data_IF_870028865654
#
_entry.id   IF_870028865654
#
_cell.length_a   1.000
_cell.length_b   1.000
_cell.length_c   1.000
_cell.angle_alpha   90.00
_cell.angle_beta   90.00
_cell.angle_gamma   90.00
#
_symmetry.space_group_name_H-M   'P 1'
#
loop_
_entity.id
_entity.type
_entity.pdbx_description
1 polymer ?
#
# COMPACT_ATOMS: atom_id res chain seq x y z
N UNK A 1 -5.20 1.20 4.21
CA UNK A 1 -4.66 0.15 4.30
C UNK A 1 -4.29 -0.16 5.72
N UNK A 2 -3.44 0.75 6.33
CA UNK A 2 -3.22 1.03 7.83
C UNK A 2 -4.43 0.11 8.52
N UNK A 3 -5.55 1.60 8.63
CA UNK A 3 -6.90 1.33 9.23
C UNK A 3 -7.24 -0.12 9.01
N UNK A 4 -7.50 -0.63 7.40
CA UNK A 4 -7.99 -2.14 7.10
C UNK A 4 -7.54 -3.04 7.99
N UNK A 5 -5.87 -3.17 7.99
CA UNK A 5 -5.24 -3.83 8.70
C UNK A 5 -5.65 -3.60 10.16
N UNK A 6 -5.38 -2.87 10.81
CA UNK A 6 -5.56 -2.60 11.90
C UNK A 6 -6.99 -2.93 12.63
N UNK A 7 -8.26 -2.71 11.85
CA UNK A 7 -9.52 -2.89 12.15
C UNK A 7 -9.50 -4.69 12.28
N UNK A 8 -8.89 -5.41 11.06
CA UNK A 8 -9.22 -6.47 11.05
C UNK A 8 -8.53 -7.30 12.06
N UNK A 9 -6.90 -7.12 11.91
CA UNK A 9 -6.52 -7.55 13.37
C UNK A 9 -7.47 -7.12 15.01
N UNK A 10 -7.45 -6.08 15.25
CA UNK A 10 -8.77 -5.67 16.33
C UNK A 10 -9.80 -6.67 16.91
N UNK A 11 -10.83 -6.96 15.68
CA UNK A 11 -12.03 -7.95 15.20
C UNK A 11 -11.56 -9.09 15.48
N UNK A 12 -10.38 -9.90 15.33
CA UNK A 12 -10.07 -11.24 15.19
C UNK A 12 -9.41 -11.31 16.66
N UNK A 13 -8.55 -10.43 16.91
CA UNK A 13 -7.59 -10.87 18.12
C UNK A 13 -7.99 -9.89 19.38
N UNK A 14 -8.81 -9.63 20.38
CA UNK A 14 -9.28 -9.07 21.33
C UNK A 14 -8.36 -8.75 22.64
N UNK A 15 -7.95 -9.50 22.56
CA UNK A 15 -6.82 -8.95 23.76
C UNK A 15 -5.69 -7.96 23.67
N UNK A 16 -5.51 -7.81 24.80
CA UNK A 16 -4.44 -6.15 25.21
C UNK A 16 -3.49 -6.71 24.26
N UNK A 17 -2.74 -6.09 23.47
CA UNK A 17 -1.28 -6.00 23.03
C UNK A 17 -0.90 -7.64 22.13
N UNK A 18 -2.10 -8.18 21.59
CA UNK A 18 -2.52 -9.27 21.18
C UNK A 18 -1.10 -9.30 19.55
N UNK A 19 -0.97 -8.18 19.15
CA UNK A 19 -0.19 -7.61 18.06
C UNK A 19 1.47 -8.01 18.56
N UNK A 20 1.70 -8.65 19.74
CA UNK A 20 2.92 -8.80 20.38
C UNK A 20 3.07 -10.39 20.68
N UNK A 21 1.93 -11.21 20.46
CA UNK A 21 1.60 -12.60 20.79
C UNK A 21 2.18 -13.70 19.48
N UNK A 22 3.16 -14.37 19.57
CA UNK A 22 3.52 -15.43 18.50
C UNK A 22 2.20 -15.97 17.90
N UNK A 23 1.54 -16.16 18.57
CA UNK A 23 -0.07 -17.21 18.37
C UNK A 23 -0.78 -16.30 17.33
N UNK A 24 -0.96 -15.21 17.22
CA UNK A 24 -1.21 -14.24 16.76
C UNK A 24 -0.97 -13.92 14.73
N UNK A 25 0.08 -15.03 14.82
CA UNK A 25 0.62 -14.64 13.46
C UNK A 25 0.89 -15.92 12.69
N UNK A 26 1.33 -16.30 11.48
CA UNK A 26 1.30 -17.96 10.79
C UNK A 26 2.29 -18.37 11.54
N UNK A 27 1.79 -19.90 12.55
CA UNK A 27 2.40 -20.37 12.29
C UNK A 27 4.03 -20.94 11.67
N UNK A 28 3.81 -21.02 10.41
CA UNK A 28 4.54 -21.30 9.52
C UNK A 28 5.74 -20.17 9.28
N UNK A 29 5.53 -18.57 9.81
CA UNK A 29 6.42 -17.96 9.33
C UNK A 29 7.10 -17.45 11.11
N UNK A 30 7.12 -17.91 11.96
CA UNK A 30 7.39 -17.55 13.14
C UNK A 30 8.93 -16.75 13.30
N UNK A 31 10.02 -17.32 12.89
CA UNK A 31 10.80 -16.83 13.09
C UNK A 31 11.19 -14.96 12.20
N UNK A 32 9.72 -14.60 11.29
CA UNK A 32 10.01 -13.73 10.51
C UNK A 32 8.80 -12.67 11.79
N UNK A 33 7.99 -13.53 11.83
CA UNK A 33 6.60 -13.04 12.72
C UNK A 33 7.51 -12.25 14.17
N UNK A 34 8.68 -13.30 14.82
CA UNK A 34 9.31 -12.40 15.72
C UNK A 34 9.88 -11.83 15.68
N UNK A 35 10.36 -10.81 14.52
CA UNK A 35 10.53 -10.14 13.57
C UNK A 35 10.49 -8.73 13.78
N UNK A 36 9.03 -9.21 13.32
CA UNK A 36 7.36 -7.93 13.87
C UNK A 36 7.42 -8.13 14.66
N UNK A 37 7.21 -8.73 16.04
CA UNK A 37 7.27 -8.30 17.35
C UNK A 37 8.21 -7.52 17.77
N UNK A 38 9.27 -8.02 17.39
CA UNK A 38 10.58 -6.74 18.02
C UNK A 38 10.45 -5.74 17.71
N UNK A 39 10.14 -5.67 16.16
CA UNK A 39 9.72 -4.29 15.24
C UNK A 39 8.71 -3.48 16.58
N UNK A 40 7.63 -3.82 16.34
CA UNK A 40 6.12 -3.12 17.15
C UNK A 40 6.64 -3.10 18.92
N UNK A 41 7.24 -3.79 19.29
CA UNK A 41 7.78 -3.57 20.44
C UNK A 41 8.96 -2.56 20.40
N UNK A 42 10.08 -1.91 19.97
CA UNK A 42 10.99 -1.13 20.14
C UNK A 42 10.11 0.18 19.42
N UNK A 43 8.84 0.30 18.99
CA UNK A 43 8.23 1.20 18.36
C UNK A 43 6.90 1.52 19.54
N UNK A 44 6.89 0.72 20.29
CA UNK A 44 6.08 0.98 21.85
C UNK A 44 7.39 1.59 22.61
N UNK A 45 8.42 1.17 23.23
CA UNK A 45 9.63 1.37 23.74
C UNK A 45 9.94 3.02 23.35
N UNK A 46 9.90 3.49 22.02
CA UNK A 46 10.29 4.45 21.95
C UNK A 46 9.48 5.67 22.17
N UNK A 47 8.03 5.45 21.92
CA UNK A 47 7.31 6.51 21.76
C UNK A 47 6.49 6.28 23.38
N UNK A 48 6.35 5.36 23.95
CA UNK A 48 6.26 5.44 25.64
C UNK A 48 7.13 6.43 26.50
N UNK A 49 8.37 6.48 26.63
CA UNK A 49 9.34 7.69 26.68
C UNK A 49 9.21 9.25 26.14
N UNK A 50 8.51 9.13 25.06
CA UNK A 50 8.19 10.56 24.45
C UNK A 50 6.82 11.09 24.94
N UNK A 51 6.83 12.25 25.40
CA UNK A 51 5.97 12.96 26.00
C UNK A 51 5.44 13.94 24.58
N UNK A 52 3.96 13.76 24.96
CA UNK A 52 2.79 14.21 23.67
C UNK A 52 2.80 13.26 22.41
N UNK A 53 3.02 12.10 22.55
CA UNK A 53 2.67 10.84 21.90
C UNK A 53 1.03 10.15 22.36
N UNK A 54 1.03 9.52 21.05
CA UNK A 54 -0.43 8.83 21.27
C UNK A 54 0.00 7.73 22.32
N UNK A 55 0.90 7.05 21.86
CA UNK A 55 1.32 5.21 22.38
C UNK A 55 1.87 6.23 23.88
N UNK A 56 2.43 7.55 24.08
CA UNK A 56 2.53 7.91 25.74
C UNK A 56 1.42 7.65 26.32
N UNK A 57 0.53 8.68 26.30
CA UNK A 57 -1.11 8.50 26.68
C UNK A 57 -1.70 7.40 26.24
N UNK A 58 -1.70 6.58 25.75
CA UNK A 58 -2.35 4.84 25.58
C UNK A 58 -1.41 4.10 26.92
N UNK A 59 -0.09 4.04 26.97
CA UNK A 59 0.75 3.56 27.90
C UNK A 59 0.58 3.99 29.62
N UNK A 60 0.48 5.30 29.80
CA UNK A 60 0.31 5.82 31.11
C UNK A 60 -1.18 5.89 31.85
N UNK A 61 -2.24 5.82 30.79
CA UNK A 61 -3.83 6.78 31.24
C UNK A 61 -4.73 4.78 30.88
N UNK A 62 -4.01 4.13 30.09
CA UNK A 62 -5.30 2.91 29.86
C UNK A 62 -3.87 1.72 29.88
N UNK A 63 -3.08 1.76 30.04
CA UNK A 63 -2.52 0.51 30.40
C UNK A 63 -2.12 -0.46 29.40
N UNK A 64 -2.50 0.02 27.88
CA UNK A 64 -2.79 -0.96 26.70
C UNK A 64 -2.67 0.26 25.42
N UNK A 65 -1.63 0.08 24.51
CA UNK A 65 -1.64 0.53 22.96
C UNK A 65 -2.33 -0.27 22.12
N UNK A 66 -3.89 0.08 21.92
CA UNK A 66 -4.84 -0.43 20.67
C UNK A 66 -3.71 -0.70 19.21
N UNK A 67 -4.01 -1.36 18.57
CA UNK A 67 -3.37 -1.76 17.18
C UNK A 67 -3.52 -0.62 16.27
N UNK A 68 -4.93 -0.05 16.30
CA UNK A 68 -5.02 1.05 15.29
C UNK A 68 -3.83 2.57 15.80
N UNK A 69 -4.00 2.40 17.15
CA UNK A 69 -2.54 3.65 17.67
C UNK A 69 -1.79 3.14 17.05
N UNK A 70 -0.72 1.78 17.25
CA UNK A 70 0.41 1.30 16.45
C UNK A 70 0.87 1.57 15.25
N UNK A 71 -0.23 1.27 14.61
CA UNK A 71 -0.18 1.40 12.78
C UNK A 71 -0.21 3.02 12.64
N UNK A 72 -0.23 4.05 13.32
CA UNK A 72 0.31 5.27 12.51
C UNK A 72 1.65 5.64 13.15
N UNK A 73 2.35 4.65 13.52
CA UNK A 73 3.77 4.63 13.88
C UNK A 73 4.69 3.77 12.64
N UNK A 74 4.05 2.93 12.37
CA UNK A 74 4.77 2.19 11.43
C UNK A 74 4.65 2.59 9.94
N UNK A 75 5.97 2.48 9.04
CA UNK A 75 6.08 2.56 7.67
C UNK A 75 5.14 2.00 6.79
N UNK A 76 5.61 1.64 5.68
CA UNK A 76 5.11 1.06 4.67
C UNK A 76 5.69 -0.14 4.93
N UNK A 77 6.72 -0.52 4.82
CA UNK A 77 7.60 -1.46 4.98
C UNK A 77 7.16 -2.30 6.13
N UNK A 78 7.34 -1.79 7.06
CA UNK A 78 6.80 -2.24 8.47
C UNK A 78 5.43 -3.37 8.14
N UNK A 79 4.65 -1.93 7.74
CA UNK A 79 2.83 -2.56 7.56
C UNK A 79 2.68 -4.06 6.40
N UNK A 80 3.73 -3.54 5.45
CA UNK A 80 3.68 -4.70 4.53
C UNK A 80 4.44 -5.92 5.18
N UNK A 81 5.20 -6.07 5.77
CA UNK A 81 5.74 -6.86 6.75
C UNK A 81 5.44 -7.70 8.01
N UNK A 82 4.31 -7.15 8.30
CA UNK A 82 3.23 -7.47 9.57
C UNK A 82 2.11 -7.88 8.55
N UNK A 83 1.47 -7.23 7.93
CA UNK A 83 0.40 -8.06 6.76
C UNK A 83 1.01 -9.76 6.04
N UNK A 84 2.22 -9.87 5.84
CA UNK A 84 2.51 -10.56 5.09
C UNK A 84 2.79 -11.88 5.97
N UNK A 85 2.90 -11.60 7.26
CA UNK A 85 3.47 -12.51 8.55
C UNK A 85 1.93 -12.98 9.44
N UNK A 86 1.07 -12.05 9.28
CA UNK A 86 -0.16 -12.39 10.23
C UNK A 86 -0.85 -13.74 9.63
N UNK A 87 -1.85 -13.94 10.13
CA UNK A 87 -2.36 -15.77 10.25
C UNK A 87 -3.14 -15.52 8.54
N UNK A 88 -3.36 -16.58 7.45
CA UNK A 88 -3.89 -16.75 6.48
C UNK A 88 -5.40 -15.67 5.94
N UNK A 89 -6.15 -16.53 7.47
CA UNK A 89 -7.10 -15.98 7.40
C UNK A 89 -7.56 -14.38 7.82
N UNK A 90 -6.65 -13.65 8.10
CA UNK A 90 -6.80 -12.48 8.33
C UNK A 90 -5.89 -11.79 7.30
N UNK A 91 -5.28 -12.26 6.64
CA UNK A 91 -5.31 -11.94 5.02
C UNK A 91 -5.94 -11.97 3.88
N UNK A 92 -6.92 -12.92 4.12
CA UNK A 92 -7.73 -12.99 3.38
C UNK A 92 -8.57 -11.61 3.48
N UNK A 93 -9.24 -11.73 5.20
CA UNK A 93 -10.42 -10.56 5.52
C UNK A 93 -9.74 -8.82 4.72
N UNK A 94 -8.25 -8.71 4.91
CA UNK A 94 -7.78 -7.88 4.55
C UNK A 94 -7.64 -7.36 3.39
N UNK A 95 -7.54 -8.15 2.07
CA UNK A 95 -7.96 -8.38 0.99
C UNK A 95 -9.43 -7.93 0.22
N UNK A 96 -10.06 -8.67 1.18
CA UNK A 96 -11.77 -9.14 1.05
C UNK A 96 -11.93 -7.37 1.00
N UNK A 97 -11.61 -6.66 2.37
CA UNK A 97 -12.05 -5.34 2.36
C UNK A 97 -11.07 -4.28 1.79
N UNK A 98 -10.12 -4.58 0.78
CA UNK A 98 -9.44 -3.72 -0.25
C UNK A 98 -10.25 -3.82 -1.30
N UNK A 99 -11.27 -5.01 -1.95
CA UNK A 99 -11.99 -5.01 -2.42
C UNK A 99 -12.93 -3.27 -3.29
N UNK A 100 -12.89 -2.72 -2.05
CA UNK A 100 -13.79 -1.65 -1.85
C UNK A 100 -12.95 -0.33 -3.02
N UNK A 101 -11.65 -0.48 -2.93
CA UNK A 101 -10.51 0.57 -3.41
C UNK A 101 -10.85 -0.17 -4.87
N UNK A 102 -10.70 -1.52 -5.31
CA UNK A 102 -10.59 -2.22 -6.57
C UNK A 102 -11.63 -2.20 -7.08
N UNK A 103 -13.00 -2.14 -6.72
CA UNK A 103 -14.06 -2.15 -7.65
C UNK A 103 -13.94 -0.26 -8.43
N UNK A 104 -13.42 1.06 -7.52
CA UNK A 104 -13.56 1.83 -8.33
C UNK A 104 -13.13 1.73 -9.69
N UNK A 105 -11.93 0.56 -9.92
CA UNK A 105 -11.50 1.06 -10.94
C UNK A 105 -11.45 -0.65 -11.81
N UNK A 106 -11.51 -1.20 -11.11
CA UNK A 106 -12.43 -2.67 -11.86
C UNK A 106 -13.95 -3.15 -11.12
N UNK A 107 -15.04 -2.66 -11.25
CA UNK A 107 -16.25 -3.13 -10.86
C UNK A 107 -16.78 -4.62 -10.90
N UNK A 108 -16.15 -5.17 -12.04
CA UNK A 108 -16.46 -6.63 -12.49
C UNK A 108 -15.78 -7.71 -11.49
N UNK A 109 -14.64 -7.09 -10.57
CA UNK A 109 -13.48 -7.61 -9.75
C UNK A 109 -14.24 -8.73 -9.02
N UNK A 110 -14.23 -9.98 -8.79
CA UNK A 110 -14.72 -10.65 -7.72
C UNK A 110 -14.51 -11.23 -6.84
N UNK A 111 -12.80 -11.34 -6.93
CA UNK A 111 -11.96 -11.60 -5.74
C UNK A 111 -10.70 -10.98 -6.23
N UNK A 112 -9.98 -10.46 -5.11
CA UNK A 112 -8.43 -9.77 -4.61
C UNK A 112 -8.31 -10.69 -4.04
N UNK A 113 -7.03 -12.05 -4.14
CA UNK A 113 -6.51 -12.91 -2.93
C UNK A 113 -5.47 -12.40 -2.86
N UNK A 114 -5.26 -12.57 -1.21
CA UNK A 114 -4.09 -12.16 -0.47
C UNK A 114 -2.72 -12.69 -1.31
N UNK A 115 -2.35 -13.36 -1.89
CA UNK A 115 -1.09 -13.84 -2.69
C UNK A 115 -0.65 -12.12 -3.72
N UNK A 116 -2.12 -11.99 -4.20
CA UNK A 116 -1.73 -10.83 -5.21
C UNK A 116 -1.82 -9.46 -3.99
N UNK A 117 -2.21 -9.20 -3.45
CA UNK A 117 -2.20 -7.68 -2.41
C UNK A 117 -0.74 -7.92 -2.07
N UNK A 118 -0.15 -8.88 -1.82
CA UNK A 118 1.44 -9.06 -0.90
C UNK A 118 2.20 -8.89 -1.90
N UNK A 119 1.76 -9.53 -3.34
CA UNK A 119 3.07 -9.18 -4.09
C UNK A 119 2.89 -7.88 -4.60
N UNK A 120 1.80 -6.88 -5.01
CA UNK A 120 1.02 -5.52 -5.57
C UNK A 120 2.02 -4.61 -3.85
N UNK A 121 1.54 -5.13 -3.00
CA UNK A 121 2.56 -4.09 -2.15
C UNK A 121 3.66 -4.34 -1.71
N UNK A 122 4.79 -5.68 -2.27
CA UNK A 122 6.19 -6.02 -2.61
C UNK A 122 6.90 -4.77 -3.28
N UNK A 123 6.04 -4.29 -4.99
CA UNK A 123 6.45 -3.59 -5.88
C UNK A 123 6.37 -2.42 -5.53
N UNK A 124 5.05 -1.71 -4.44
CA UNK A 124 4.59 -0.40 -4.51
C UNK A 124 5.85 -0.20 -3.45
N UNK A 125 6.43 -1.06 -2.42
CA UNK A 125 7.41 -0.60 -1.07
C UNK A 125 8.66 -0.92 -2.11
N UNK A 126 8.97 -1.36 -3.16
CA UNK A 126 10.32 -1.01 -4.06
C UNK A 126 10.50 0.13 -4.52
N UNK A 127 9.36 0.51 -5.50
CA UNK A 127 9.49 1.58 -6.00
C UNK A 127 9.62 2.85 -5.17
N UNK A 128 8.90 2.66 -4.11
CA UNK A 128 9.04 3.88 -2.79
C UNK A 128 10.33 3.85 -2.42
N UNK A 129 11.34 3.20 -2.04
CA UNK A 129 12.62 2.84 -1.73
C UNK A 129 13.22 3.43 -2.11
N UNK A 130 13.27 2.96 -3.81
CA UNK A 130 14.28 3.69 -5.16
C UNK A 130 13.71 5.28 -4.89
N UNK A 131 12.76 6.00 -4.72
CA UNK A 131 12.51 6.83 -5.16
C UNK A 131 12.83 7.83 -3.23
N UNK A 132 13.32 7.01 -2.44
CA UNK A 132 13.46 7.76 -1.01
C UNK A 132 15.41 7.60 -0.88
N UNK A 133 15.65 6.65 -1.26
CA UNK A 133 17.15 6.72 -0.98
C UNK A 133 17.69 7.32 -2.63
N UNK A 134 16.99 8.11 -3.30
CA UNK A 134 17.56 9.37 -4.04
C UNK A 134 18.38 8.30 -5.85
N UNK A 135 17.63 7.25 -5.65
CA UNK A 135 18.28 6.43 -6.75
C UNK A 135 17.27 6.83 -8.01
N UNK A 136 17.80 6.64 -9.69
CA UNK A 136 17.12 6.99 -10.23
C UNK A 136 15.89 5.69 -11.29
N UNK A 137 14.57 6.12 -11.04
CA UNK A 137 13.38 5.40 -11.46
C UNK A 137 13.91 4.61 -13.13
N UNK A 138 14.95 5.13 -13.71
CA UNK A 138 15.46 4.87 -14.86
C UNK A 138 16.36 4.10 -15.05
N UNK A 139 15.49 2.69 -15.89
CA UNK A 139 16.07 1.19 -15.53
C UNK A 139 15.91 0.37 -14.68
N UNK A 140 15.09 1.32 -13.41
CA UNK A 140 14.53 0.22 -12.24
C UNK A 140 13.42 -0.80 -12.72
N UNK A 141 13.73 -1.90 -12.28
CA UNK A 141 13.19 -3.23 -12.42
C UNK A 141 12.43 -3.60 -10.81
N UNK A 142 11.69 -4.05 -10.25
CA UNK A 142 11.27 -4.53 -9.07
C UNK A 142 12.19 -6.15 -8.86
N UNK A 143 12.78 -6.45 -7.92
CA UNK A 143 13.19 -7.57 -7.93
C UNK A 143 12.27 -8.90 -7.79
N UNK A 144 11.13 -8.91 -7.11
CA UNK A 144 10.27 -9.81 -7.15
C UNK A 144 9.31 -9.52 -8.35
N UNK A 145 9.11 -10.65 -9.09
CA UNK A 145 7.75 -10.80 -10.19
C UNK A 145 6.43 -10.32 -9.22
N UNK A 146 5.85 -9.38 -10.11
CA UNK A 146 4.62 -8.86 -9.73
C UNK A 146 3.39 -10.11 -9.70
N UNK A 147 2.76 -10.91 -9.18
CA UNK A 147 1.65 -11.43 -9.38
C UNK A 147 1.16 -11.27 -10.31
N UNK A 148 0.70 -12.07 -11.39
CA UNK A 148 -0.55 -11.34 -12.46
C UNK A 148 -1.59 -11.79 -12.05
N UNK A 149 -2.85 -10.66 -12.20
CA UNK A 149 -3.66 -10.44 -11.53
C UNK A 149 -4.89 -9.93 -12.96
N UNK A 150 -5.24 -10.84 -13.86
CA UNK A 150 -5.90 -10.51 -15.21
C UNK A 150 -6.93 -9.56 -15.10
N UNK A 151 -7.74 -9.27 -13.86
CA UNK A 151 -8.71 -7.88 -13.92
C UNK A 151 -8.11 -6.85 -14.01
N UNK A 152 -6.56 -6.64 -13.63
CA UNK A 152 -6.33 -5.33 -13.54
C UNK A 152 -5.48 -5.37 -15.04
N UNK A 153 -4.52 -6.38 -14.94
CA UNK A 153 -3.05 -6.30 -16.22
C UNK A 153 -3.66 -6.31 -17.56
N UNK A 154 -4.98 -6.74 -17.81
CA UNK A 154 -5.56 -7.17 -19.28
C UNK A 154 -6.08 -5.71 -19.98
N UNK A 155 -6.71 -5.06 -18.71
CA UNK A 155 -7.25 -3.85 -19.11
C UNK A 155 -6.21 -2.64 -19.46
N UNK A 156 -4.72 -3.12 -19.55
CA UNK A 156 -3.32 -2.29 -19.34
C UNK A 156 -2.16 -2.74 -20.14
N UNK A 157 -1.77 -2.14 -20.98
CA UNK A 157 -0.68 -2.54 -21.90
C UNK A 157 1.09 -2.83 -21.48
N UNK A 158 0.74 -3.80 -20.31
CA UNK A 158 1.97 -3.93 -19.19
C UNK A 158 2.79 -5.29 -19.88
N UNK A 159 3.87 -5.27 -20.69
CA UNK A 159 4.89 -5.70 -21.03
C UNK A 159 5.48 -6.11 -20.14
N UNK A 160 5.88 -5.66 -18.95
CA UNK A 160 6.82 -6.09 -17.84
C UNK A 160 6.40 -5.92 -16.60
N UNK A 161 5.49 -7.01 -15.67
CA UNK A 161 5.34 -6.88 -14.51
C UNK A 161 6.28 -6.18 -13.25
N UNK A 162 7.19 -6.02 -13.70
CA UNK A 162 8.25 -5.56 -12.78
C UNK A 162 8.92 -4.27 -12.79
N UNK A 163 8.31 -3.59 -13.78
CA UNK A 163 8.41 -2.16 -14.53
C UNK A 163 7.99 -1.21 -13.21
N UNK A 164 8.33 0.14 -13.80
CA UNK A 164 7.50 1.70 -12.57
C UNK A 164 6.07 1.77 -13.25
N UNK A 165 6.13 1.30 -14.79
CA UNK A 165 4.28 0.87 -14.96
C UNK A 165 3.50 0.24 -14.48
N UNK A 166 4.00 -0.86 -14.46
CA UNK A 166 2.93 -2.30 -13.35
C UNK A 166 2.69 -1.71 -12.04
N UNK A 167 3.30 -1.31 -11.70
CA UNK A 167 3.61 -0.36 -10.03
C UNK A 167 2.51 1.19 -10.12
N UNK A 168 2.81 1.44 -10.60
CA UNK A 168 1.49 2.98 -10.94
C UNK A 168 0.28 2.26 -11.48
N UNK A 169 0.06 1.29 -12.90
CA UNK A 169 -1.47 0.57 -12.68
C UNK A 169 -1.61 0.44 -11.40
N UNK A 170 -0.98 -0.57 -10.64
CA UNK A 170 -1.51 -1.46 -9.16
C UNK A 170 -2.13 -0.65 -8.59
N UNK A 171 -1.18 1.12 -8.22
CA UNK A 171 -1.78 1.74 -7.35
C UNK A 171 -3.52 1.93 -6.92
N UNK A 172 -3.70 1.72 -8.50
CA UNK A 172 -4.94 1.88 -8.79
C UNK A 172 -6.14 0.84 -7.54
N UNK A 173 -5.45 -0.20 -7.18
CA UNK A 173 -6.06 -1.17 -6.07
C UNK A 173 -5.92 -0.33 -4.72
N UNK A 174 -5.60 0.27 -4.62
CA UNK A 174 -4.97 1.05 -3.28
C UNK A 174 -5.57 2.30 -2.66
N UNK A 175 -5.67 3.22 -3.77
CA UNK A 175 -5.87 4.42 -4.18
C UNK A 175 -7.62 4.98 -4.53
N UNK A 176 -8.13 6.01 -3.82
CA UNK A 176 -9.37 6.33 -4.73
C UNK A 176 -9.34 7.52 -6.02
N UNK A 177 -10.70 7.14 -6.54
CA UNK A 177 -10.39 7.95 -7.97
C UNK A 177 -9.95 9.58 -7.47
N UNK A 178 -10.04 10.00 -6.99
CA UNK A 178 -9.49 11.39 -7.08
C UNK A 178 -7.42 11.35 -6.43
N UNK A 179 -7.64 10.38 -5.44
CA UNK A 179 -6.14 10.05 -5.49
C UNK A 179 -5.25 9.88 -6.56
N UNK A 180 -5.82 8.56 -7.54
CA UNK A 180 -5.08 8.18 -8.60
C UNK A 180 -5.16 8.95 -10.04
N UNK A 181 -6.26 9.30 -9.69
CA UNK A 181 -6.20 10.54 -10.80
C UNK A 181 -5.26 11.95 -10.59
N UNK A 182 -5.29 12.37 -9.23
CA UNK A 182 -4.62 13.61 -9.10
C UNK A 182 -2.91 12.89 -9.75
N UNK A 183 -2.51 11.87 -9.00
CA UNK A 183 -1.76 11.37 -9.66
C UNK A 183 -1.03 10.50 -10.89
N UNK A 184 -1.91 10.37 -11.16
CA UNK A 184 -1.83 10.02 -13.03
C UNK A 184 -1.65 10.99 -13.90
N UNK A 185 -2.59 12.68 -13.42
CA UNK A 185 -2.59 13.31 -13.66
C UNK A 185 -0.74 14.21 -13.79
N UNK A 186 -0.64 14.27 -12.33
CA UNK A 186 0.43 14.53 -12.43
C UNK A 186 1.72 14.55 -13.10
N UNK A 187 1.98 12.69 -12.97
CA UNK A 187 2.72 12.27 -14.01
C UNK A 187 2.69 12.68 -15.61
N UNK A 188 1.89 12.21 -16.17
CA UNK A 188 1.07 12.79 -17.74
C UNK A 188 1.23 14.29 -17.65
N UNK A 189 1.49 15.66 -16.87
CA UNK A 189 1.88 16.85 -16.97
C UNK A 189 3.78 16.71 -17.08
N UNK A 190 4.31 15.63 -16.28
CA UNK A 190 5.45 15.87 -15.96
C UNK A 190 5.89 14.91 -17.00
N UNK A 191 5.50 13.58 -17.81
CA UNK A 191 6.03 13.92 -18.89
C UNK A 191 5.70 14.31 -19.99
N UNK A 192 4.90 15.30 -20.49
CA UNK A 192 4.41 15.99 -21.36
C UNK A 192 5.88 17.09 -21.30
N UNK A 193 5.89 17.71 -20.42
CA UNK A 193 7.12 19.05 -19.75
C UNK A 193 8.44 18.19 -19.87
N UNK A 194 8.35 17.36 -19.24
CA UNK A 194 9.99 15.95 -20.16
C UNK A 194 10.20 16.14 -21.35
N UNK A 195 9.05 15.94 -21.87
CA UNK A 195 9.21 15.90 -23.76
C UNK A 195 9.64 17.25 -24.47
N UNK A 196 9.46 18.62 -24.02
CA UNK A 196 9.82 19.17 -24.47
C UNK A 196 11.05 19.92 -24.18
N UNK A 197 11.43 19.55 -23.09
CA UNK A 197 12.95 19.80 -22.62
C UNK A 197 14.02 18.86 -23.18
N UNK A 198 13.63 17.60 -23.98
CA UNK A 198 14.43 16.64 -24.30
C UNK A 198 14.93 17.16 -26.14
N UNK A 199 16.02 16.88 -26.07
CA UNK A 199 16.77 17.44 -27.17
C UNK A 199 17.91 16.40 -28.14
N UNK A 200 18.26 15.47 -27.36
CA UNK A 200 19.24 13.94 -27.67
C UNK A 200 18.11 12.87 -27.57
N UNK A 201 17.14 12.25 -26.82
CA UNK A 201 16.63 11.63 -27.03
C UNK A 201 15.13 12.13 -26.89
N UNK A 202 14.13 10.87 -27.41
CA UNK A 202 12.93 10.84 -27.40
C UNK A 202 12.21 10.58 -26.23
N UNK A 203 10.78 11.27 -25.70
CA UNK A 203 10.15 10.82 -24.74
C UNK A 203 10.07 9.39 -24.77
N UNK A 204 9.57 8.61 -25.64
CA UNK A 204 9.53 7.36 -25.40
C UNK A 204 10.62 6.07 -25.61
N UNK A 205 11.92 6.82 -25.47
CA UNK A 205 13.08 6.01 -24.98
C UNK A 205 13.14 5.95 -23.32
N UNK A 206 12.51 7.51 -22.71
CA UNK A 206 12.44 7.65 -21.48
C UNK A 206 11.13 6.64 -21.15
N UNK A 207 10.21 6.69 -21.34
CA UNK A 207 9.11 5.82 -21.13
C UNK A 207 9.43 4.08 -21.09
N UNK A 208 9.58 4.17 -22.28
CA UNK A 208 10.17 2.22 -22.18
C UNK A 208 11.04 1.93 -21.41
N UNK A 209 12.02 2.57 -21.05
CA UNK A 209 13.09 2.26 -19.74
C UNK A 209 12.39 2.31 -18.46
N UNK A 210 11.18 2.80 -18.52
CA UNK A 210 10.29 2.63 -17.14
C UNK A 210 9.09 1.96 -17.61
N UNK A 211 8.90 1.18 -18.58
CA UNK A 211 7.73 0.22 -19.07
C UNK A 211 6.81 0.70 -19.23
N UNK A 212 6.64 2.17 -19.37
CA UNK A 212 4.80 3.34 -19.95
C UNK A 212 5.42 2.65 -21.27
N UNK A 213 4.02 2.59 -21.94
CA UNK A 213 3.62 2.48 -23.65
C UNK A 213 4.35 3.71 -24.56
N UNK A 214 4.56 3.10 -24.93
CA UNK A 214 4.84 4.74 -25.98
C UNK A 214 3.71 5.02 -26.22
N UNK A 215 4.36 7.12 -26.56
CA UNK A 215 2.86 7.97 -26.69
C UNK A 215 2.18 7.88 -25.03
N UNK A 216 2.37 7.15 -24.08
CA UNK A 216 1.71 6.83 -22.90
C UNK A 216 0.40 8.34 -22.89
N UNK A 217 1.46 9.41 -22.24
CA UNK A 217 1.12 10.81 -22.16
C UNK A 217 0.53 11.46 -23.09
N UNK A 218 0.23 11.19 -24.14
CA UNK A 218 -0.82 11.79 -25.44
C UNK A 218 -1.29 10.98 -25.64
N UNK A 219 -2.02 9.60 -25.38
CA UNK A 219 -2.78 8.65 -25.64
C UNK A 219 -3.39 8.16 -24.65
N UNK A 220 -3.43 8.69 -23.44
CA UNK A 220 -4.33 8.42 -21.97
C UNK A 220 -4.80 10.19 -21.91
N UNK A 221 -6.08 9.78 -21.38
CA UNK A 221 -7.17 10.89 -21.29
C UNK A 221 -6.60 11.46 -19.96
N UNK A 222 -6.96 12.92 -19.78
CA UNK A 222 -6.72 13.50 -18.15
C UNK A 222 -8.08 12.77 -17.49
N UNK A 223 -7.79 11.76 -16.52
CA UNK A 223 -8.66 10.90 -15.33
C UNK A 223 -9.47 12.56 -14.72
N UNK A 224 -10.60 12.88 -15.41
CA UNK A 224 -11.69 13.56 -14.34
C UNK A 224 -12.49 13.29 -13.35
N UNK A 225 -12.32 14.08 -12.26
CA UNK A 225 -12.90 13.76 -10.94
C UNK A 225 -13.57 14.72 -10.17
N UNK A 226 -15.21 14.50 -9.92
CA UNK A 226 -15.90 15.82 -9.90
C UNK A 226 -15.87 15.62 -8.01
N UNK A 227 -15.73 17.26 -7.44
CA UNK A 227 -15.95 16.81 -6.39
C UNK A 227 -16.89 16.51 -5.15
N UNK A 228 -17.18 15.20 -5.44
CA UNK A 228 -17.65 14.36 -4.99
C UNK A 228 -17.06 13.61 -3.95
N UNK A 229 -16.36 14.50 -3.12
CA UNK A 229 -15.68 13.58 -1.80
C UNK A 229 -17.28 12.38 -1.12
N UNK A 230 -17.33 11.65 -1.82
CA UNK A 230 -17.97 10.42 -0.92
C UNK A 230 -16.78 10.49 0.19
N UNK A 231 -16.96 11.72 1.25
CA UNK A 231 -16.09 11.08 2.65
C UNK A 231 -16.77 9.47 2.85
N UNK A 232 -15.27 8.82 2.00
CA UNK A 232 -15.55 7.52 2.84
C UNK A 232 -15.01 7.95 4.37
N UNK A 233 -16.05 8.54 4.97
CA UNK A 233 -16.13 8.38 6.54
C UNK A 233 -15.90 7.05 7.24
N UNK A 234 -14.26 7.10 7.53
CA UNK A 234 -13.81 6.05 8.04
C UNK A 234 -14.44 5.73 9.82
N UNK A 235 -16.02 5.23 9.42
CA UNK A 235 -16.30 4.66 10.11
C UNK A 235 -15.77 3.88 11.07
N UNK A 236 -14.66 3.42 11.06
CA UNK A 236 -13.62 2.91 11.50
C UNK A 236 -12.98 3.48 13.00
N UNK A 237 -13.75 4.51 13.30
CA UNK A 237 -13.38 5.40 14.47
C UNK A 237 -14.57 5.18 15.28
N UNK A 238 -15.84 5.14 15.10
CA UNK A 238 -17.03 4.99 16.21
C UNK A 238 -16.81 3.58 17.08
N UNK A 239 -16.09 3.17 17.86
CA UNK A 239 -16.39 2.37 19.00
C UNK A 239 -17.72 2.32 19.69
N UNK A 240 -18.32 1.00 19.90
CA UNK A 240 -18.91 0.59 20.58
C UNK A 240 -18.42 0.39 21.86
N UNK A 241 -18.70 2.11 22.93
CA UNK A 241 -18.33 2.30 24.38
C UNK A 241 -18.62 0.83 24.78
N UNK A 242 -17.66 0.71 25.81
CA UNK A 242 -18.32 -0.34 27.32
C UNK A 242 -19.12 -0.83 27.19
#
# INVERSE_FOLDING_TARGET
MKAVLAYRFAERFRSPYAYLSPQCYDQNKISSALRVISALSQFIKKYSGTKDTSIYHYVHHHHDVPIWVLVNYMDFGSLRYMLSNVRPDLQNAVAKNMMNFVRLWIPDAKKFPPEVLLSFMGNINAVRNVCAHNNRLLGFSCYQNCRRWDPLHDSHPVKNLRSVYSVFITLQCFLTETEYGALHNAVRKRMNRLGHCLHSITLNDILRTIGFPDNWNADTAKIQFGGNSYEYSFHFLSCPTL
#
